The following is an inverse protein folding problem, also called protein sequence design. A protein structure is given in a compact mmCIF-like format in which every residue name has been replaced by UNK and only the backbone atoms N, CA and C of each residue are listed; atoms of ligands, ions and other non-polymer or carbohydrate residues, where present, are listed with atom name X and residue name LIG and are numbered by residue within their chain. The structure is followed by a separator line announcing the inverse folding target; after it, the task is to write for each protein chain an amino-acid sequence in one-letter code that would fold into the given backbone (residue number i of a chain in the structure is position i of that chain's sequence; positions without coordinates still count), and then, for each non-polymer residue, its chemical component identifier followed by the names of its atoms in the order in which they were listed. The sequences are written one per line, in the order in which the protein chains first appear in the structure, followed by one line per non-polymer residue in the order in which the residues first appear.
data_IF_977609979917
#
_entry.id   IF_977609979917
#
_cell.length_a   1.000
_cell.length_b   1.000
_cell.length_c   1.000
_cell.angle_alpha   90.00
_cell.angle_beta   90.00
_cell.angle_gamma   90.00
#
_symmetry.space_group_name_H-M   'P 1'
#
loop_
_entity.id
_entity.type
_entity.pdbx_description
1 polymer ?
#
# COMPACT_ATOMS: atom_id res chain seq x y z
N UNK A 1 -29.36 28.19 7.31
CA UNK A 1 -29.74 27.23 6.81
C UNK A 1 -29.15 26.03 6.44
N UNK A 2 -29.56 24.88 7.10
CA UNK A 2 -28.84 23.88 6.98
C UNK A 2 -29.43 22.80 5.46
N UNK A 3 -29.24 22.57 4.52
CA UNK A 3 -29.46 21.44 3.54
C UNK A 3 -29.71 20.52 4.01
N UNK A 4 -30.52 19.82 3.93
CA UNK A 4 -30.66 18.41 4.34
C UNK A 4 -30.49 17.67 2.69
N UNK A 5 -29.28 17.04 2.33
CA UNK A 5 -29.03 16.19 1.88
C UNK A 5 -29.88 14.47 1.87
N UNK A 6 -31.24 14.57 1.80
CA UNK A 6 -32.00 13.31 1.71
C UNK A 6 -31.22 12.35 0.94
N UNK A 7 -30.84 11.67 1.25
CA UNK A 7 -30.00 10.31 0.27
C UNK A 7 -31.25 9.41 0.13
N UNK A 8 -31.62 9.02 -1.03
CA UNK A 8 -33.34 8.26 -1.36
C UNK A 8 -32.00 6.80 -1.16
N UNK A 9 -32.72 5.35 -0.70
CA UNK A 9 -32.34 4.39 -0.76
C UNK A 9 -31.97 3.65 -2.24
N UNK A 10 -30.58 3.84 -2.24
CA UNK A 10 -30.69 2.72 -3.51
C UNK A 10 -31.59 1.49 -3.67
N UNK A 11 -32.60 1.15 -4.51
CA UNK A 11 -32.87 -0.03 -4.76
C UNK A 11 -31.91 -0.83 -4.67
N UNK A 12 -32.39 -1.92 -4.14
CA UNK A 12 -31.87 -3.26 -4.38
C UNK A 12 -31.78 -4.15 -5.36
N UNK A 13 -30.85 -4.29 -6.54
CA UNK A 13 -31.13 -5.18 -7.49
C UNK A 13 -30.53 -6.76 -6.99
N UNK A 14 -31.53 -7.29 -6.68
CA UNK A 14 -31.42 -8.73 -6.66
C UNK A 14 -31.47 -9.03 -8.09
N UNK A 15 -30.86 -9.42 -8.63
CA UNK A 15 -30.58 -9.74 -9.62
C UNK A 15 -28.50 -9.92 -10.50
N UNK A 16 -28.13 -11.19 -10.13
CA UNK A 16 -26.88 -11.93 -10.65
C UNK A 16 -26.28 -11.84 -10.06
N UNK A 17 -25.70 -12.39 -8.65
CA UNK A 17 -24.73 -12.08 -7.96
C UNK A 17 -23.60 -12.44 -8.78
N UNK A 18 -22.99 -11.50 -9.56
CA UNK A 18 -21.11 -11.78 -9.60
C UNK A 18 -20.81 -12.23 -8.21
N UNK A 19 -20.05 -13.20 -8.93
CA UNK A 19 -18.54 -13.72 -8.20
C UNK A 19 -18.23 -12.87 -7.60
N UNK A 20 -17.82 -12.40 -5.96
CA UNK A 20 -17.19 -11.64 -5.21
C UNK A 20 -15.96 -11.58 -5.31
N UNK A 21 -15.34 -9.87 -5.92
CA UNK A 21 -13.77 -10.20 -6.21
C UNK A 21 -13.43 -10.64 -5.05
N UNK A 22 -12.06 -11.66 -5.84
CA UNK A 22 -11.17 -12.05 -4.87
C UNK A 22 -9.68 -11.19 -4.10
N UNK A 23 -9.74 -11.22 -2.90
CA UNK A 23 -9.01 -10.16 -2.65
C UNK A 23 -8.00 -11.16 -1.49
N UNK A 24 -6.55 -11.07 -2.07
CA UNK A 24 -5.62 -12.00 -1.34
C UNK A 24 -4.44 -10.12 -0.59
N UNK A 25 -4.02 -10.56 0.80
CA UNK A 25 -3.40 -9.54 1.13
C UNK A 25 -1.67 -10.49 1.53
N UNK A 26 -0.70 -9.58 0.60
CA UNK A 26 0.92 -9.85 0.71
C UNK A 26 1.12 -8.89 2.32
N UNK A 27 1.72 -9.58 2.95
CA UNK A 27 1.79 -9.25 4.19
C UNK A 27 0.70 -9.06 5.56
N UNK A 28 0.82 -9.35 6.67
CA UNK A 28 -0.15 -9.87 7.59
C UNK A 28 0.70 -8.77 9.08
N UNK A 29 1.08 -7.48 8.76
CA UNK A 29 1.36 -7.03 9.61
C UNK A 29 0.43 -5.54 9.94
N UNK A 30 1.20 -4.60 10.19
CA UNK A 30 0.35 -3.35 10.91
C UNK A 30 -0.91 -2.93 10.01
N UNK A 31 -0.24 -3.11 8.26
CA UNK A 31 -1.58 -2.78 7.30
C UNK A 31 -2.48 -3.85 6.72
N UNK A 32 -1.83 -4.58 7.13
CA UNK A 32 -2.34 -6.28 6.28
C UNK A 32 -3.96 -6.52 7.18
N UNK A 33 -3.66 -6.60 8.71
CA UNK A 33 -4.42 -7.05 9.84
C UNK A 33 -5.78 -6.08 10.00
N UNK A 34 -5.38 -5.10 9.78
CA UNK A 34 -6.80 -3.93 9.94
C UNK A 34 -7.75 -4.09 8.19
N UNK A 35 -6.90 -4.44 6.94
CA UNK A 35 -7.37 -4.39 6.16
C UNK A 35 -8.19 -5.94 5.76
N UNK A 36 -7.60 -7.06 5.96
CA UNK A 36 -8.37 -8.49 6.92
C UNK A 36 -9.65 -8.37 7.12
N UNK A 37 -9.22 -7.73 8.45
CA UNK A 37 -10.40 -6.90 9.84
C UNK A 37 -11.70 -6.48 8.58
N UNK A 38 -11.58 -5.76 7.61
CA UNK A 38 -12.09 -4.54 7.47
C UNK A 38 -13.09 -6.38 6.21
N UNK A 39 -11.96 -7.13 5.22
CA UNK A 39 -13.18 -8.01 4.84
C UNK A 39 -13.51 -8.91 4.91
N UNK A 40 -13.05 -8.83 6.27
CA UNK A 40 -13.82 -10.16 7.10
C UNK A 40 -15.66 -9.82 7.49
N UNK A 41 -15.59 -8.48 7.91
CA UNK A 41 -16.38 -7.96 8.33
C UNK A 41 -17.48 -7.72 7.53
N UNK A 42 -17.23 -7.79 5.87
CA UNK A 42 -18.39 -7.85 4.92
C UNK A 42 -17.71 -6.69 4.24
N UNK A 43 -17.77 -6.21 3.16
CA UNK A 43 -17.40 -5.47 2.27
C UNK A 43 -18.40 -5.81 1.01
N UNK A 44 -19.13 -4.99 0.24
CA UNK A 44 -19.80 -5.65 -0.96
C UNK A 44 -19.56 -6.02 -1.99
N UNK A 45 -19.32 -7.06 -2.28
CA UNK A 45 -18.51 -7.34 -3.62
C UNK A 45 -17.31 -7.93 -3.71
N UNK A 46 -16.67 -7.70 -2.37
CA UNK A 46 -15.29 -8.30 -1.65
C UNK A 46 -14.99 -9.71 -0.87
N UNK A 47 -14.36 -10.34 -1.29
CA UNK A 47 -14.04 -11.66 -0.04
C UNK A 47 -12.66 -11.90 -0.24
N UNK A 48 -12.32 -12.10 1.49
CA UNK A 48 -10.93 -12.14 1.36
C UNK A 48 -10.66 -13.52 1.16
N UNK A 49 -9.58 -13.85 0.80
CA UNK A 49 -9.38 -15.33 -0.18
C UNK A 49 -8.35 -15.90 0.65
N UNK A 50 -6.72 -14.95 0.58
CA UNK A 50 -5.72 -15.78 1.11
C UNK A 50 -4.83 -14.94 1.66
N UNK A 51 -4.14 -15.22 2.43
CA UNK A 51 -2.79 -13.87 3.17
C UNK A 51 -1.61 -14.81 2.27
N UNK A 52 -0.75 -14.11 2.06
CA UNK A 52 0.73 -13.95 1.77
C UNK A 52 1.75 -13.46 2.71
N UNK A 53 2.39 -14.56 3.75
CA UNK A 53 3.07 -14.18 4.58
C UNK A 53 4.55 -15.03 4.64
N UNK A 54 5.82 -15.29 5.25
CA UNK A 54 6.99 -15.78 5.18
C UNK A 54 6.83 -16.66 6.20
N UNK A 55 6.21 -16.24 7.28
CA UNK A 55 6.15 -17.11 8.85
C UNK A 55 4.72 -17.72 8.90
N UNK A 56 4.11 -19.01 8.05
CA UNK A 56 2.82 -18.86 8.17
C UNK A 56 2.17 -19.56 9.58
N UNK A 57 2.94 -19.87 10.17
CA UNK A 57 2.63 -20.18 11.37
C UNK A 57 2.35 -19.27 12.84
N UNK A 58 3.05 -17.86 12.41
CA UNK A 58 2.97 -16.83 12.75
C UNK A 58 1.11 -16.80 12.64
N UNK A 59 1.29 -16.09 10.75
CA UNK A 59 0.07 -15.65 10.12
C UNK A 59 -0.85 -15.92 10.43
N UNK A 60 -1.31 -17.71 10.63
CA UNK A 60 -2.25 -18.41 11.37
C UNK A 60 -2.72 -17.53 12.60
N UNK A 61 -2.12 -17.98 13.63
CA UNK A 61 -2.05 -17.31 14.82
C UNK A 61 -2.18 -16.16 15.15
N UNK A 62 -2.02 -15.12 14.25
CA UNK A 62 -2.74 -13.99 14.22
C UNK A 62 -3.74 -13.53 13.78
N UNK A 63 -4.36 -14.53 12.93
CA UNK A 63 -5.88 -14.37 12.66
C UNK A 63 -6.91 -14.28 13.41
N UNK A 64 -6.77 -15.12 14.23
CA UNK A 64 -7.71 -15.31 15.28
C UNK A 64 -7.92 -13.64 16.03
N UNK A 65 -9.26 -13.97 16.26
CA UNK A 65 -9.94 -12.33 17.11
C UNK A 65 -9.77 -10.98 15.86
N UNK A 66 -9.06 -11.21 14.50
CA UNK A 66 -8.82 -10.30 13.39
C UNK A 66 -9.81 -10.54 12.16
N UNK A 67 -9.45 -11.34 11.66
CA UNK A 67 -10.69 -12.19 10.87
C UNK A 67 -10.69 -13.57 10.51
N UNK A 68 -11.65 -14.27 9.59
CA UNK A 68 -12.07 -15.45 9.34
C UNK A 68 -11.14 -15.87 8.81
N UNK A 69 -10.42 -17.49 9.37
CA UNK A 69 -9.01 -18.36 8.81
C UNK A 69 -9.53 -18.25 7.56
N UNK A 70 -8.48 -17.82 6.27
CA UNK A 70 -7.94 -18.43 5.26
C UNK A 70 -6.85 -18.58 5.15
N UNK A 71 -6.62 -19.37 3.56
CA UNK A 71 -5.00 -19.93 3.46
C UNK A 71 -3.81 -18.98 3.90
N UNK A 72 -2.59 -19.63 4.34
CA UNK A 72 -1.60 -18.63 4.39
C UNK A 72 -0.72 -19.04 2.90
N UNK A 73 -0.36 -18.69 2.22
CA UNK A 73 0.04 -19.24 0.64
C UNK A 73 1.02 -18.66 0.62
N UNK A 74 2.29 -18.89 -0.47
CA UNK A 74 3.34 -17.83 -1.13
C UNK A 74 2.87 -17.04 -2.30
N UNK A 75 3.26 -15.99 -3.04
CA UNK A 75 3.12 -15.16 -3.50
C UNK A 75 2.36 -15.28 -4.69
N UNK A 76 3.45 -16.66 -5.39
CA UNK A 76 2.49 -17.58 -6.59
C UNK A 76 1.15 -17.93 -6.48
N UNK A 77 1.22 -18.64 -5.24
CA UNK A 77 -0.46 -19.25 -5.51
C UNK A 77 -1.33 -18.19 -5.23
N UNK A 78 -0.69 -17.02 -3.97
CA UNK A 78 -1.60 -15.91 -3.80
C UNK A 78 -2.05 -14.79 -5.44
N UNK A 79 -1.20 -15.02 -6.03
CA UNK A 79 -1.39 -14.15 -7.58
C UNK A 79 -2.77 -15.21 -8.38
N UNK A 80 -2.75 -16.81 -7.87
CA UNK A 80 -3.58 -17.71 -9.18
C UNK A 80 -4.66 -17.69 -8.11
N UNK A 81 -4.72 -17.22 -6.92
CA UNK A 81 -6.19 -17.51 -6.46
C UNK A 81 -7.04 -16.00 -6.62
N UNK A 82 -6.40 -15.11 -6.60
CA UNK A 82 -7.22 -13.96 -6.42
C UNK A 82 -6.99 -12.84 -7.26
N UNK A 83 -8.04 -12.33 -7.52
CA UNK A 83 -8.25 -10.93 -8.45
C UNK A 83 -7.66 -9.55 -8.40
N UNK A 84 -7.62 -9.22 -6.81
CA UNK A 84 -6.95 -8.38 -6.58
C UNK A 84 -5.91 -8.65 -5.20
N UNK A 85 -4.72 -8.03 -5.65
CA UNK A 85 -3.34 -8.24 -4.45
C UNK A 85 -3.19 -6.95 -3.94
N UNK A 86 -3.06 -7.07 -3.02
CA UNK A 86 -3.10 -6.03 -1.51
C UNK A 86 -1.75 -6.42 -1.23
N UNK A 87 -0.51 -5.37 -1.59
CA UNK A 87 1.04 -5.40 -1.15
C UNK A 87 0.93 -4.81 -0.17
N UNK A 88 1.36 -5.42 1.53
CA UNK A 88 1.77 -4.36 2.90
C UNK A 88 3.36 -5.24 3.27
N UNK A 89 3.77 -5.90 2.58
CA UNK A 89 5.11 -6.18 2.87
C UNK A 89 6.39 -4.72 3.04
N UNK A 90 7.31 -5.47 3.70
CA UNK A 90 8.69 -4.60 3.67
C UNK A 90 9.06 -4.25 2.63
N UNK A 91 9.43 -3.38 1.91
CA UNK A 91 10.42 -2.65 0.74
C UNK A 91 11.22 -4.11 0.15
N UNK A 92 11.92 -4.86 0.81
CA UNK A 92 12.99 -5.92 0.25
C UNK A 92 12.32 -7.00 -0.09
N UNK A 93 10.87 -7.34 0.29
CA UNK A 93 9.92 -8.23 -0.58
C UNK A 93 9.18 -7.80 -1.47
N UNK A 94 9.11 -6.24 -1.73
CA UNK A 94 7.78 -5.95 -2.61
C UNK A 94 8.19 -6.35 -4.17
N UNK A 95 9.26 -7.03 -4.42
CA UNK A 95 9.38 -7.21 -5.75
C UNK A 95 8.21 -8.90 -5.96
N UNK A 96 8.87 -9.52 -4.91
CA UNK A 96 8.63 -11.14 -4.66
C UNK A 96 7.04 -11.15 -4.45
N UNK A 97 6.31 -10.30 -4.74
CA UNK A 97 5.08 -10.14 -4.53
C UNK A 97 4.28 -9.49 -5.88
N UNK A 98 5.28 -8.28 -6.13
CA UNK A 98 4.58 -7.70 -7.78
C UNK A 98 4.62 -8.17 -8.64
N UNK A 99 5.53 -8.95 -9.27
CA UNK A 99 6.14 -9.52 -10.10
C UNK A 99 5.18 -11.14 -10.25
N UNK A 100 4.80 -12.01 -9.77
CA UNK A 100 4.14 -12.74 -9.75
C UNK A 100 2.47 -12.24 -9.91
N UNK A 101 2.21 -11.22 -9.05
CA UNK A 101 0.38 -10.46 -9.46
C UNK A 101 0.64 -10.33 -10.66
N UNK A 102 1.86 -8.65 -10.90
CA UNK A 102 1.57 -8.58 -12.34
C UNK A 102 1.88 -9.48 -13.87
N UNK A 103 2.65 -10.38 -13.88
CA UNK A 103 2.31 -11.33 -14.40
C UNK A 103 1.30 -12.60 -14.86
N UNK A 104 0.63 -12.43 -13.67
CA UNK A 104 -0.98 -12.64 -13.51
C UNK A 104 -2.10 -12.06 -14.07
N UNK A 105 -1.56 -10.90 -14.48
CA UNK A 105 -2.81 -10.34 -14.75
C UNK A 105 -3.64 -9.31 -13.79
N UNK A 106 -3.47 -9.17 -12.52
CA UNK A 106 -4.13 -8.80 -11.18
C UNK A 106 -3.67 -7.45 -11.13
N UNK A 107 -5.10 -7.06 -10.37
CA UNK A 107 -5.09 -5.58 -9.57
C UNK A 107 -3.92 -5.44 -8.27
N UNK A 108 -2.98 -4.99 -8.86
CA UNK A 108 -1.57 -4.94 -7.86
C UNK A 108 -2.04 -3.70 -7.02
N UNK A 109 -2.62 -4.03 -5.75
CA UNK A 109 -2.83 -2.80 -4.87
C UNK A 109 -1.50 -2.33 -3.77
N UNK A 110 -0.95 -1.48 -3.78
CA UNK A 110 0.12 -1.64 -3.14
C UNK A 110 0.54 -0.21 -2.30
N UNK A 111 0.69 -0.17 -0.73
CA UNK A 111 0.98 1.08 -0.42
C UNK A 111 2.61 1.27 0.02
N UNK A 112 3.74 0.42 -1.07
CA UNK A 112 4.85 0.77 -0.93
C UNK A 112 5.52 1.68 -2.02
N UNK A 113 4.92 2.85 -2.07
CA UNK A 113 5.59 4.11 -3.16
C UNK A 113 6.71 4.16 -3.25
N UNK A 114 8.09 4.09 -2.98
CA UNK A 114 9.38 3.43 -2.68
C UNK A 114 9.12 2.19 -3.21
N UNK A 115 8.70 1.38 -3.16
CA UNK A 115 9.50 0.48 -4.22
C UNK A 115 8.67 0.48 -5.47
N UNK A 116 7.80 1.03 -5.81
CA UNK A 116 8.00 1.52 -7.54
C UNK A 116 9.09 2.10 -8.00
N UNK A 117 9.53 3.06 -6.87
CA UNK A 117 10.45 4.20 -7.55
C UNK A 117 12.13 3.21 -7.59
N UNK A 118 11.73 2.07 -7.04
CA UNK A 118 13.09 0.89 -7.10
C UNK A 118 12.66 0.17 -8.43
N UNK A 119 12.06 0.19 -8.57
CA UNK A 119 11.42 -1.12 -9.43
C UNK A 119 10.50 -0.32 -10.31
N UNK A 120 11.16 0.38 -11.57
CA UNK A 120 10.38 1.04 -11.91
C UNK A 120 9.58 -0.22 -13.67
N UNK A 121 10.47 -0.78 -13.66
CA UNK A 121 10.04 -1.75 -14.71
C UNK A 121 8.98 -2.45 -13.90
N UNK A 122 8.10 -2.64 -12.31
CA UNK A 122 7.47 -3.52 -12.88
C UNK A 122 5.90 -2.72 -13.32
N UNK A 123 6.36 -1.83 -13.48
CA UNK A 123 5.08 -1.11 -14.72
C UNK A 123 5.14 -1.17 -16.22
N UNK A 124 6.10 -1.88 -16.66
CA UNK A 124 6.09 -2.00 -18.16
C UNK A 124 5.73 -3.52 -17.75
N UNK A 125 6.09 -4.26 -16.88
CA UNK A 125 5.57 -5.75 -16.67
C UNK A 125 3.95 -5.30 -16.88
N UNK A 126 3.40 -4.56 -15.73
CA UNK A 126 1.94 -4.81 -15.55
C UNK A 126 1.49 -4.34 -16.94
N UNK A 127 1.76 -3.14 -17.66
CA UNK A 127 1.18 -3.11 -19.34
C UNK A 127 1.74 -4.45 -19.99
N UNK A 128 2.79 -4.91 -20.31
CA UNK A 128 2.87 -6.51 -20.99
C UNK A 128 1.84 -7.38 -20.95
N UNK A 129 1.30 -7.67 -19.22
CA UNK A 129 0.28 -8.70 -18.95
C UNK A 129 -1.00 -7.91 -18.23
N UNK A 130 -1.61 -6.73 -19.21
CA UNK A 130 -2.87 -6.47 -18.45
C UNK A 130 -3.34 -6.04 -17.62
N UNK A 131 -2.24 -6.03 -16.48
CA UNK A 131 -2.09 -5.79 -14.99
C UNK A 131 -2.42 -4.32 -14.31
N UNK A 132 -2.96 -4.07 -13.50
CA UNK A 132 -3.57 -2.92 -13.19
C UNK A 132 -2.59 -2.23 -11.88
N UNK A 133 -1.83 -1.59 -11.68
CA UNK A 133 -0.86 -0.94 -10.75
C UNK A 133 -1.93 0.15 -9.89
N UNK A 134 -2.22 0.12 -8.40
CA UNK A 134 -3.10 0.94 -8.06
C UNK A 134 -2.08 1.39 -6.24
N UNK A 135 -1.11 2.49 -6.55
CA UNK A 135 -0.37 3.10 -5.44
C UNK A 135 -1.81 3.44 -4.51
N UNK A 136 -2.04 3.14 -3.36
CA UNK A 136 -2.54 3.59 -1.81
C UNK A 136 -2.17 5.17 -1.41
N UNK A 137 -2.93 5.94 -1.71
CA UNK A 137 -2.27 7.60 -1.25
C UNK A 137 -2.11 7.73 -0.14
N UNK A 138 -2.15 6.95 0.99
CA UNK A 138 -1.80 6.30 2.36
C UNK A 138 -2.28 7.96 3.40
N UNK A 139 -1.50 8.78 4.24
CA UNK A 139 -1.54 9.60 4.30
C UNK A 139 -1.46 11.08 3.46
N UNK A 140 -1.25 10.46 1.91
CA UNK A 140 -0.88 11.58 1.53
C UNK A 140 -2.23 12.54 1.02
N UNK A 141 -2.16 13.83 0.87
CA UNK A 141 -3.38 14.56 0.91
C UNK A 141 -2.99 15.23 -0.75
N UNK A 142 -3.94 15.59 -0.91
CA UNK A 142 -3.96 16.37 -2.48
C UNK A 142 -3.12 15.98 -3.54
N UNK A 143 -3.49 14.66 -3.44
CA UNK A 143 -2.96 13.85 -4.47
C UNK A 143 -3.89 13.87 -6.34
N UNK A 144 -5.28 14.00 -5.88
CA UNK A 144 -5.89 14.73 -6.74
C UNK A 144 -5.73 15.83 -7.35
N UNK A 145 -5.20 16.92 -7.02
CA UNK A 145 -5.04 17.97 -7.37
C UNK A 145 -4.42 17.73 -7.99
N UNK A 146 -2.83 17.21 -7.54
CA UNK A 146 -1.56 16.89 -8.67
C UNK A 146 -1.86 16.45 -9.83
N UNK A 147 -2.49 15.69 -10.03
CA UNK A 147 -3.08 14.71 -11.01
C UNK A 147 -4.05 15.58 -11.99
N UNK A 148 -4.59 16.37 -11.64
CA UNK A 148 -5.46 17.95 -12.37
C UNK A 148 -4.42 18.60 -12.94
N UNK A 149 -3.65 19.20 -11.80
CA UNK A 149 -2.64 20.07 -12.28
C UNK A 149 -1.51 19.14 -13.60
N UNK A 150 -1.36 17.91 -13.67
CA UNK A 150 -1.04 17.18 -14.59
C UNK A 150 -1.48 17.06 -15.52
N UNK A 151 -2.82 17.63 -16.21
CA UNK A 151 -3.21 17.94 -16.84
C UNK A 151 -2.63 19.21 -18.43
N UNK A 152 -2.03 20.20 -17.47
CA UNK A 152 -0.96 21.20 -17.66
C UNK A 152 0.36 20.96 -17.36
N UNK A 153 0.80 21.91 -17.48
CA UNK A 153 1.99 22.03 -17.01
C UNK A 153 2.74 22.29 -15.54
N UNK A 154 3.13 20.96 -15.07
CA UNK A 154 3.47 21.28 -13.47
C UNK A 154 5.44 21.57 -13.52
N UNK A 155 5.34 22.53 -13.60
CA UNK A 155 6.86 23.45 -12.68
C UNK A 155 7.45 22.63 -12.12
N UNK A 156 6.83 22.92 -10.74
CA UNK A 156 7.25 21.91 -9.39
C UNK A 156 6.39 21.38 -8.63
N UNK A 157 6.31 20.53 -7.80
CA UNK A 157 5.81 19.83 -6.69
C UNK A 157 6.69 19.63 -5.07
N UNK A 158 6.54 20.01 -4.43
CA UNK A 158 7.38 20.09 -3.16
C UNK A 158 6.08 19.39 -2.28
N UNK A 159 6.87 18.28 -1.31
CA UNK A 159 6.35 18.08 -0.07
C UNK A 159 7.37 18.28 1.24
N UNK A 160 6.66 18.38 2.34
CA UNK A 160 7.46 18.78 3.43
C UNK A 160 6.44 18.01 4.43
N UNK A 161 7.55 16.94 4.70
CA UNK A 161 7.02 15.92 5.79
C UNK A 161 7.84 16.36 7.20
N UNK A 162 6.88 16.05 8.49
CA UNK A 162 7.43 16.30 9.79
C UNK A 162 7.75 14.68 10.27
N UNK A 163 8.11 14.36 11.30
CA UNK A 163 8.23 13.19 11.74
C UNK A 163 8.67 13.41 13.01
N UNK A 164 8.48 12.61 14.49
CA UNK A 164 9.31 12.89 15.43
C UNK A 164 10.59 12.20 15.51
N UNK A 165 11.32 12.72 16.03
CA UNK A 165 12.63 12.05 16.34
C UNK A 165 13.22 10.48 16.19
N UNK A 166 12.41 9.61 17.11
CA UNK A 166 12.57 8.53 17.39
C UNK A 166 12.36 7.95 15.71
N UNK A 167 11.64 7.98 15.24
CA UNK A 167 11.25 7.47 14.14
C UNK A 167 11.84 7.10 12.94
N UNK A 168 13.22 7.82 13.19
CA UNK A 168 14.06 8.40 12.13
C UNK A 168 15.35 7.61 12.85
N UNK A 169 15.67 7.04 14.05
CA UNK A 169 16.39 6.48 14.47
C UNK A 169 17.35 5.08 13.65
N UNK A 170 18.53 5.30 13.03
CA UNK A 170 18.76 4.31 12.12
C UNK A 170 18.54 4.45 10.81
N UNK A 171 17.89 5.60 10.30
CA UNK A 171 18.31 5.84 8.86
C UNK A 171 19.38 6.30 8.15
N UNK A 172 19.63 5.90 7.36
CA UNK A 172 20.91 5.35 6.50
C UNK A 172 21.69 6.71 6.14
N UNK A 173 20.48 7.91 5.62
CA UNK A 173 20.97 9.48 5.53
C UNK A 173 21.54 9.67 6.70
N UNK A 174 21.10 10.06 8.02
CA UNK A 174 21.26 10.42 9.24
C UNK A 174 22.86 9.77 9.54
N UNK A 175 23.15 8.65 9.62
CA UNK A 175 24.33 7.84 9.83
C UNK A 175 25.58 8.59 8.69
N UNK A 176 25.34 8.36 7.68
CA UNK A 176 26.01 8.99 6.22
C UNK A 176 26.51 10.58 6.58
N UNK A 177 25.55 11.32 7.01
CA UNK A 177 26.03 12.77 7.22
C UNK A 177 26.04 13.29 8.88
N UNK A 178 26.43 12.05 9.72
CA UNK A 178 26.44 12.56 11.10
C UNK A 178 25.54 13.58 11.54
N UNK A 179 24.00 13.46 11.08
CA UNK A 179 23.16 14.19 11.90
C UNK A 179 22.71 13.71 12.83
N UNK A 180 22.81 13.90 14.30
CA UNK A 180 22.25 13.71 15.46
C UNK A 180 20.44 14.56 15.42
N UNK A 181 19.80 13.26 15.45
CA UNK A 181 18.55 13.84 16.31
C UNK A 181 18.27 14.17 17.72
N UNK A 182 19.14 14.10 18.83
CA UNK A 182 19.08 13.55 19.83
C UNK A 182 18.57 15.29 20.44
N UNK A 183 18.15 14.98 21.35
CA UNK A 183 17.71 16.21 22.31
C UNK A 183 17.33 17.31 21.96
N UNK A 184 16.72 16.98 20.43
CA UNK A 184 16.04 18.43 19.89
C UNK A 184 15.37 19.34 20.72
N UNK A 185 15.51 20.26 20.89
CA UNK A 185 14.80 21.60 21.43
C UNK A 185 13.54 22.19 20.10
N UNK A 186 13.99 22.23 18.76
CA UNK A 186 13.38 22.86 17.64
C UNK A 186 13.88 21.73 16.94
N UNK A 187 12.60 22.55 15.65
CA UNK A 187 12.53 21.53 14.53
C UNK A 187 13.63 21.41 13.58
N UNK A 188 14.14 20.39 13.41
CA UNK A 188 15.13 20.23 12.87
C UNK A 188 15.22 19.51 10.98
N UNK A 189 15.19 20.59 10.06
CA UNK A 189 15.31 20.25 8.84
C UNK A 189 16.38 18.91 8.43
N UNK A 190 16.40 17.96 8.28
CA UNK A 190 17.15 16.97 8.14
C UNK A 190 17.56 16.42 6.74
N UNK A 191 16.82 16.66 5.93
CA UNK A 191 16.70 16.12 4.32
C UNK A 191 16.39 17.63 3.60
N UNK A 192 16.51 17.87 2.15
CA UNK A 192 16.40 18.29 1.01
C UNK A 192 16.93 17.49 0.15
N UNK A 193 15.96 17.33 -1.15
CA UNK A 193 16.42 16.54 -2.25
C UNK A 193 14.65 16.13 -2.99
N UNK A 194 15.22 15.05 -3.75
CA UNK A 194 13.94 14.13 -4.63
C UNK A 194 13.33 13.10 -3.89
N UNK A 195 12.18 13.32 -4.48
CA UNK A 195 11.83 11.89 -3.65
C UNK A 195 12.33 10.51 -3.98
N UNK A 196 13.61 10.15 -4.54
CA UNK A 196 14.15 9.23 -4.99
C UNK A 196 15.55 9.26 -4.15
N UNK A 197 15.99 10.13 -3.89
CA UNK A 197 16.96 10.46 -3.05
C UNK A 197 16.61 9.96 -1.04
N UNK A 198 15.21 10.88 -1.56
CA UNK A 198 14.31 10.61 0.19
C UNK A 198 14.34 9.22 0.50
N UNK A 199 13.25 8.40 -0.53
CA UNK A 199 13.36 6.91 -0.65
C UNK A 199 14.43 6.14 -0.28
N UNK A 200 15.72 6.39 -1.06
CA UNK A 200 17.00 6.01 -0.47
C UNK A 200 17.78 5.98 0.84
N UNK A 201 17.62 7.44 1.33
CA UNK A 201 18.19 7.50 2.60
C UNK A 201 17.15 7.51 3.69
N UNK A 202 15.85 7.45 3.65
CA UNK A 202 14.54 7.06 4.85
C UNK A 202 13.68 5.74 4.69
N UNK A 203 14.56 4.78 4.04
CA UNK A 203 14.06 3.53 3.09
C UNK A 203 12.62 2.74 4.25
N UNK A 204 12.55 3.34 5.61
CA UNK A 204 11.70 2.87 6.61
C UNK A 204 10.42 3.59 6.52
N UNK A 205 10.83 5.37 6.15
CA UNK A 205 10.11 6.48 6.33
C UNK A 205 9.53 6.94 5.58
N UNK A 206 9.93 6.51 4.23
CA UNK A 206 9.26 7.20 2.81
C UNK A 206 8.54 6.27 1.98
N UNK A 207 7.06 6.16 1.87
CA UNK A 207 6.56 5.55 1.21
C UNK A 207 5.99 5.76 -0.26
#
# INVERSE_FOLDING_TARGET
MRAHFGAKPVASHAGNRESDVKVGIAGFGTIGKPVAAALSKGIDGLELTAICSRDHDKARANMDGVCDPVPVVGPQELAEMCDVVVECVPKAAFRDIAEPALRAGRIFITVSGAGLLIHPDVVDLARAHGAQIILATGALLGLDAVRAAAEGEIHEVRMITRKPPFSLVGAPYLEEHAISIDNLSEPLKVFEGTAREGAAGFPANVN
#
